data_IF_274295373777
#
_entry.id   IF_274295373777
#
_cell.length_a   1.000
_cell.length_b   1.000
_cell.length_c   1.000
_cell.angle_alpha   90.00
_cell.angle_beta   90.00
_cell.angle_gamma   90.00
#
_symmetry.space_group_name_H-M   'P 1'
#
loop_
_entity.id
_entity.type
_entity.pdbx_description
1 polymer ?
#
# COMPACT_ATOMS: atom_id res chain seq x y z
N UNK A 1 -34.32 -24.78 33.27
CA UNK A 1 -34.27 -23.68 33.10
C UNK A 1 -33.54 -22.71 32.45
N UNK A 2 -33.27 -22.64 31.31
CA UNK A 2 -33.52 -20.82 30.97
C UNK A 2 -31.75 -20.49 30.87
N UNK A 3 -30.61 -20.19 29.82
CA UNK A 3 -30.89 -19.87 28.63
C UNK A 3 -30.14 -19.50 27.73
N UNK A 4 -30.33 -19.84 26.56
CA UNK A 4 -29.90 -20.26 25.60
C UNK A 4 -29.56 -18.42 24.68
N UNK A 5 -28.40 -18.20 24.87
CA UNK A 5 -28.22 -16.94 24.02
C UNK A 5 -27.04 -17.37 23.04
N UNK A 6 -27.72 -17.87 22.00
CA UNK A 6 -27.13 -18.01 20.09
C UNK A 6 -26.77 -16.37 20.13
N UNK A 7 -25.46 -15.86 19.90
CA UNK A 7 -24.83 -14.59 19.19
C UNK A 7 -24.22 -15.14 17.99
N UNK A 8 -25.07 -14.79 16.66
CA UNK A 8 -24.93 -15.24 15.45
C UNK A 8 -24.67 -13.04 15.20
N UNK A 9 -23.87 -12.85 14.66
CA UNK A 9 -23.61 -13.10 13.50
C UNK A 9 -22.61 -12.16 12.90
N UNK A 10 -22.11 -12.27 12.03
CA UNK A 10 -20.66 -11.96 10.62
C UNK A 10 -20.80 -10.63 10.42
N UNK A 11 -19.58 -10.00 10.02
CA UNK A 11 -19.42 -9.18 9.63
C UNK A 11 -18.00 -8.81 9.62
N UNK A 12 -17.25 -8.68 8.19
CA UNK A 12 -15.92 -8.64 8.33
C UNK A 12 -15.17 -6.84 8.56
N UNK A 13 -16.19 -6.16 8.99
CA UNK A 13 -15.71 -4.71 9.53
C UNK A 13 -14.92 -4.64 10.39
N UNK A 14 -14.13 -5.14 11.20
CA UNK A 14 -13.30 -5.53 12.49
C UNK A 14 -11.74 -5.56 12.03
N UNK A 15 -11.49 -5.85 10.79
CA UNK A 15 -10.13 -6.21 10.23
C UNK A 15 -9.29 -4.62 10.01
N UNK A 16 -9.59 -4.08 9.96
CA UNK A 16 -9.66 -2.39 9.93
C UNK A 16 -9.15 -1.49 10.97
N UNK A 17 -9.62 -1.74 12.39
CA UNK A 17 -9.35 -1.07 12.96
C UNK A 17 -8.50 -1.22 14.58
N UNK A 18 -7.67 -2.01 13.91
CA UNK A 18 -6.23 -2.53 14.54
C UNK A 18 -4.76 -2.14 13.74
N UNK A 19 -5.18 -1.78 12.31
CA UNK A 19 -4.40 -1.15 10.99
C UNK A 19 -4.21 0.25 11.29
N UNK A 20 -5.14 0.86 11.81
CA UNK A 20 -5.17 2.45 12.09
C UNK A 20 -4.73 3.27 13.17
N UNK A 21 -4.22 2.06 14.51
CA UNK A 21 -3.91 2.43 15.60
C UNK A 21 -2.54 2.30 15.74
N UNK A 22 -2.15 0.63 15.15
CA UNK A 22 -0.57 0.33 14.64
C UNK A 22 -0.50 1.54 14.12
N UNK A 23 -1.05 2.22 12.71
CA UNK A 23 -0.24 2.89 11.72
C UNK A 23 -0.30 4.27 12.51
N UNK A 24 -1.09 4.68 13.77
CA UNK A 24 -0.97 6.02 14.73
C UNK A 24 -0.12 5.64 15.60
N UNK A 25 0.30 4.46 16.16
CA UNK A 25 1.48 4.34 17.14
C UNK A 25 3.32 4.16 16.37
N UNK A 26 3.34 3.71 15.21
CA UNK A 26 4.26 3.79 14.38
C UNK A 26 4.47 4.96 13.86
N UNK A 27 3.32 6.07 13.52
CA UNK A 27 3.52 7.55 13.21
C UNK A 27 4.34 8.35 14.29
N UNK A 28 3.74 7.75 15.43
CA UNK A 28 4.00 8.56 16.92
C UNK A 28 5.17 8.15 17.33
N UNK A 29 5.83 7.27 17.00
CA UNK A 29 7.09 6.36 17.44
C UNK A 29 8.61 7.14 15.79
N UNK A 30 7.84 7.50 15.03
CA UNK A 30 8.68 7.90 13.80
C UNK A 30 9.92 9.51 13.88
N UNK A 31 11.13 8.96 13.99
CA UNK A 31 12.04 9.94 14.55
C UNK A 31 11.69 11.39 13.11
N UNK A 32 12.07 12.60 12.90
CA UNK A 32 11.88 13.61 11.94
C UNK A 32 13.07 12.94 10.84
N UNK A 33 14.01 12.33 11.18
CA UNK A 33 14.89 11.90 10.00
C UNK A 33 14.14 10.39 9.30
N UNK A 34 13.62 9.53 9.73
CA UNK A 34 13.08 8.46 9.13
C UNK A 34 11.98 8.86 7.97
N UNK A 35 11.03 10.42 9.06
CA UNK A 35 10.27 10.35 8.05
C UNK A 35 10.99 11.35 6.53
N UNK A 36 11.27 11.91 6.49
CA UNK A 36 12.24 12.87 5.35
C UNK A 36 12.85 11.50 4.61
N UNK A 37 13.77 10.82 5.49
CA UNK A 37 14.39 9.26 4.46
C UNK A 37 12.66 8.79 3.83
N UNK A 38 11.80 8.47 4.36
CA UNK A 38 10.55 7.80 3.93
C UNK A 38 9.79 8.99 3.21
N UNK A 39 9.66 10.17 2.90
CA UNK A 39 9.64 10.87 1.87
C UNK A 39 10.21 11.04 0.82
N UNK A 40 11.74 11.38 1.38
CA UNK A 40 12.73 11.01 -0.16
C UNK A 40 12.06 9.76 -1.24
N UNK A 41 12.69 8.09 -0.17
CA UNK A 41 12.23 6.81 -0.73
C UNK A 41 10.70 6.94 -2.01
N UNK A 42 9.50 7.58 -1.26
CA UNK A 42 8.44 7.31 -1.43
C UNK A 42 8.69 8.56 -3.35
N UNK A 43 9.22 9.53 -3.29
CA UNK A 43 9.25 10.03 -4.33
C UNK A 43 10.17 9.08 -5.20
N UNK A 44 11.13 9.08 -4.85
CA UNK A 44 12.24 8.34 -5.62
C UNK A 44 11.75 7.13 -6.35
N UNK A 45 10.90 6.27 -5.82
CA UNK A 45 9.97 5.15 -6.07
C UNK A 45 9.11 5.82 -6.72
N UNK A 46 8.08 7.04 -6.89
CA UNK A 46 7.34 7.54 -8.37
C UNK A 46 8.22 7.61 -9.35
N UNK A 47 9.19 8.40 -9.27
CA UNK A 47 10.16 8.73 -10.18
C UNK A 47 10.24 7.51 -11.36
N UNK A 48 10.82 6.15 -10.60
CA UNK A 48 11.16 4.74 -10.83
C UNK A 48 9.91 4.44 -11.69
N UNK A 49 8.84 4.26 -10.94
CA UNK A 49 7.24 4.01 -11.63
C UNK A 49 7.09 4.35 -12.41
N UNK A 50 6.82 5.76 -12.92
CA UNK A 50 6.84 7.03 -13.97
C UNK A 50 7.92 6.35 -14.96
N UNK A 51 9.09 6.23 -14.88
CA UNK A 51 10.24 5.96 -16.13
C UNK A 51 9.68 4.55 -16.21
N UNK A 52 8.72 3.42 -15.52
CA UNK A 52 8.30 1.94 -16.30
C UNK A 52 7.18 2.26 -17.04
N UNK A 53 6.77 2.82 -16.32
CA UNK A 53 5.05 3.26 -17.21
C UNK A 53 5.12 3.70 -18.66
N UNK A 54 6.09 5.24 -18.62
CA UNK A 54 6.58 5.93 -19.85
C UNK A 54 7.48 4.88 -20.76
N UNK A 55 7.91 3.61 -20.44
CA UNK A 55 8.86 2.94 -21.12
C UNK A 55 7.70 1.84 -21.84
N UNK A 56 6.14 1.91 -21.17
CA UNK A 56 5.68 0.76 -21.41
C UNK A 56 5.76 -0.29 -21.00
N UNK A 57 6.24 -0.17 -19.95
CA UNK A 57 6.61 -2.10 -19.12
C UNK A 57 5.10 -2.04 -18.32
N UNK A 58 5.08 -3.37 -18.54
CA UNK A 58 3.62 -4.47 -18.15
C UNK A 58 4.26 -4.08 -16.52
N UNK A 59 2.96 -3.69 -15.63
CA UNK A 59 3.15 -3.90 -13.96
C UNK A 59 3.22 -5.23 -13.21
N UNK A 60 3.25 -6.14 -14.37
CA UNK A 60 3.83 -7.47 -13.79
C UNK A 60 5.59 -7.85 -14.34
N UNK A 61 6.02 -6.71 -15.20
CA UNK A 61 7.60 -6.93 -15.45
C UNK A 61 8.03 -7.02 -14.10
N UNK A 62 9.30 -8.38 -14.35
CA UNK A 62 10.15 -8.28 -13.16
C UNK A 62 10.78 -6.66 -12.36
N UNK A 63 11.14 -5.84 -13.04
CA UNK A 63 11.75 -4.92 -12.85
C UNK A 63 10.94 -3.95 -12.25
N UNK A 64 9.93 -4.22 -12.15
CA UNK A 64 8.07 -3.16 -11.52
C UNK A 64 7.87 -3.99 -10.39
N UNK A 65 8.14 -5.67 -10.65
CA UNK A 65 7.59 -6.14 -9.41
C UNK A 65 8.95 -6.38 -8.24
N UNK A 66 10.36 -6.14 -8.32
CA UNK A 66 11.76 -6.02 -7.56
C UNK A 66 11.47 -4.42 -7.19
N UNK A 67 10.75 -3.69 -7.42
CA UNK A 67 10.69 -2.23 -6.89
C UNK A 67 9.66 -2.56 -6.05
N UNK A 68 8.31 -3.40 -6.40
CA UNK A 68 7.42 -3.54 -4.98
C UNK A 68 7.17 -4.05 -3.92
N UNK A 69 8.72 -5.27 -4.29
CA UNK A 69 9.03 -6.57 -3.07
C UNK A 69 10.02 -5.16 -2.10
N UNK A 70 10.68 -4.32 -2.86
CA UNK A 70 11.28 -2.96 -1.73
C UNK A 70 10.16 -2.14 -1.34
N UNK A 71 9.05 -2.04 -1.45
CA UNK A 71 8.08 -1.85 -1.29
C UNK A 71 7.74 -2.11 0.16
N UNK A 72 7.23 -3.35 0.11
CA UNK A 72 6.61 -4.50 0.43
C UNK A 72 7.64 -4.68 1.76
N UNK A 73 8.42 -4.94 1.92
CA UNK A 73 9.55 -4.92 2.91
C UNK A 73 9.83 -3.78 3.69
N UNK A 74 9.38 -2.54 3.21
CA UNK A 74 9.57 -1.44 3.99
C UNK A 74 8.20 -1.17 4.84
N UNK A 75 6.93 -1.55 4.18
CA UNK A 75 5.67 -1.46 5.03
C UNK A 75 5.91 -2.58 6.24
N UNK A 76 6.49 -3.82 6.08
CA UNK A 76 6.68 -4.69 6.87
C UNK A 76 7.60 -4.38 7.97
N UNK A 77 7.92 -3.48 7.99
CA UNK A 77 9.30 -2.86 9.27
C UNK A 77 7.72 -1.87 9.97
N UNK A 78 6.74 -1.66 9.80
CA UNK A 78 5.78 -1.31 10.66
C UNK A 78 4.71 -2.01 11.02
N UNK A 79 4.48 -3.29 9.80
CA UNK A 79 3.03 -3.98 10.13
C UNK A 79 3.59 -4.97 9.01
N UNK A 80 3.02 -6.05 8.65
CA UNK A 80 2.87 -7.42 7.66
C UNK A 80 1.45 -7.44 7.15
N UNK A 81 1.00 -7.04 5.91
CA UNK A 81 -0.13 -6.59 5.45
C UNK A 81 -0.37 -7.96 4.52
N UNK A 82 -1.23 -8.39 4.26
CA UNK A 82 -1.84 -9.89 3.70
C UNK A 82 -2.21 -8.84 2.56
N UNK A 83 -2.56 -9.87 1.90
CA UNK A 83 -2.54 -9.41 -0.07
C UNK A 83 -4.06 -8.71 -0.01
N UNK A 84 -5.45 -9.04 0.63
CA UNK A 84 -6.12 -8.07 1.03
C UNK A 84 -5.84 -6.82 1.38
N UNK A 85 -4.94 -6.65 2.49
CA UNK A 85 -4.85 -5.25 2.90
C UNK A 85 -3.32 -4.99 1.87
N UNK A 86 -2.49 -5.21 1.15
CA UNK A 86 -1.50 -4.55 0.24
C UNK A 86 -2.65 -4.23 -0.79
N UNK A 87 -3.16 -4.84 -1.21
CA UNK A 87 -4.57 -4.02 -2.48
C UNK A 87 -5.22 -2.93 -2.04
N UNK A 88 -6.06 -2.92 -0.39
CA UNK A 88 -6.41 -2.11 -0.08
C UNK A 88 -5.65 -0.73 -0.14
N UNK A 89 -4.16 -1.26 0.61
CA UNK A 89 -3.42 0.08 0.14
C UNK A 89 -2.96 1.13 -1.36
N UNK A 90 -2.79 -0.11 -1.77
CA UNK A 90 -2.89 0.22 -3.42
C UNK A 90 -3.89 1.40 -3.77
N UNK A 91 -5.14 1.01 -3.28
CA UNK A 91 -6.40 1.82 -4.01
C UNK A 91 -6.61 3.03 -3.01
N UNK A 92 -6.40 2.97 -1.91
CA UNK A 92 -5.97 4.28 -0.90
C UNK A 92 -4.90 5.35 -1.67
N UNK A 93 -3.84 4.62 -2.24
CA UNK A 93 -3.10 5.79 -3.02
C UNK A 93 -3.60 6.23 -3.97
N UNK A 94 -4.52 5.92 -5.16
CA UNK A 94 -4.94 6.40 -6.25
C UNK A 94 -6.79 7.12 -5.31
N UNK A 95 -7.20 6.93 -4.23
CA UNK A 95 -8.45 7.52 -3.68
C UNK A 95 -7.80 8.76 -3.22
N UNK A 96 -6.44 9.28 -2.49
CA UNK A 96 -5.88 10.47 -1.88
C UNK A 96 -5.99 11.13 -3.10
N UNK A 97 -6.44 12.80 -3.08
CA UNK A 97 -6.16 13.11 -3.84
C UNK A 97 -4.64 14.14 -3.84
N UNK A 98 -4.51 13.72 -2.78
CA UNK A 98 -3.01 14.62 -2.74
C UNK A 98 -1.74 13.51 -3.26
N UNK A 99 -2.04 12.09 -3.39
CA UNK A 99 -1.30 11.11 -4.28
C UNK A 99 -1.54 11.45 -5.30
N UNK A 100 -2.43 11.48 -5.76
CA UNK A 100 -3.06 11.64 -7.45
C UNK A 100 -2.36 12.95 -7.49
N UNK A 101 -2.39 13.70 -7.27
CA UNK A 101 -1.95 15.24 -7.34
C UNK A 101 -0.48 15.46 -7.60
N UNK A 102 0.13 14.52 -6.37
CA UNK A 102 1.73 13.71 -7.08
C UNK A 102 2.22 13.32 -8.47
N UNK A 103 1.28 12.55 -8.33
CA UNK A 103 1.75 11.74 -9.14
C UNK A 103 1.09 11.86 -10.94
N UNK A 104 -0.04 12.90 -11.02
CA UNK A 104 -0.18 13.60 -12.07
C UNK A 104 1.03 14.92 -12.42
N UNK A 105 1.67 15.24 -11.33
CA UNK A 105 2.68 16.24 -11.59
C UNK A 105 4.13 15.25 -12.01
N UNK A 106 4.13 14.11 -11.83
CA UNK A 106 5.13 13.48 -12.46
C UNK A 106 4.82 12.98 -14.09
N UNK A 107 3.92 11.72 -13.86
CA UNK A 107 3.08 11.31 -15.00
C UNK A 107 1.75 11.13 -14.67
N UNK A 108 1.05 11.41 -15.91
CA UNK A 108 -0.60 11.14 -16.02
C UNK A 108 -0.48 9.59 -15.89
N UNK A 109 -1.61 9.16 -15.06
CA UNK A 109 -2.09 7.42 -15.00
C UNK A 109 -0.89 6.66 -14.26
N UNK A 110 -0.16 7.57 -13.17
CA UNK A 110 0.86 7.22 -12.32
C UNK A 110 0.32 6.43 -11.39
N UNK A 111 -0.58 6.59 -10.59
CA UNK A 111 -1.61 6.01 -9.25
C UNK A 111 -2.16 5.07 -9.57
N UNK A 112 -2.71 4.91 -10.94
CA UNK A 112 -3.60 3.96 -11.45
C UNK A 112 -2.01 2.60 -11.87
N UNK A 113 -1.39 2.90 -12.32
CA UNK A 113 -0.28 2.12 -12.56
C UNK A 113 0.49 1.81 -11.26
N UNK A 114 0.85 2.37 -10.26
CA UNK A 114 1.20 1.96 -9.06
C UNK A 114 0.51 0.78 -8.33
N UNK A 115 -1.25 1.20 -8.17
CA UNK A 115 -2.16 0.41 -7.70
C UNK A 115 -2.39 -0.77 -8.55
N UNK A 116 -2.27 -0.80 -9.63
CA UNK A 116 -2.23 -1.88 -10.37
C UNK A 116 -1.57 -3.29 -9.76
N UNK A 117 -0.09 -2.15 -10.30
CA UNK A 117 1.21 -2.94 -10.28
C UNK A 117 0.89 -3.92 -8.37
N UNK A 118 0.78 -3.22 -8.02
CA UNK A 118 0.46 -3.19 -6.49
C UNK A 118 -0.18 -4.89 -6.12
N UNK A 119 -1.32 -4.80 -6.96
CA UNK A 119 -2.31 -5.82 -6.99
C UNK A 119 -1.98 -6.97 -7.76
N UNK A 120 -0.92 -7.07 -8.58
CA UNK A 120 -0.48 -8.14 -9.79
C UNK A 120 0.96 -8.88 -8.03
N UNK A 121 1.48 -7.78 -7.58
CA UNK A 121 2.34 -8.44 -6.32
C UNK A 121 1.43 -9.28 -5.28
N UNK A 122 0.28 -8.58 -4.81
CA UNK A 122 -0.13 -8.97 -4.18
C UNK A 122 -0.98 -10.63 -4.30
N UNK A 123 -0.89 -10.90 -5.74
CA UNK A 123 -1.51 -11.98 -5.96
C UNK A 123 -0.74 -12.85 -6.47
N UNK A 124 0.68 -12.52 -6.77
CA UNK A 124 1.82 -13.44 -6.89
C UNK A 124 2.39 -14.11 -5.47
N UNK A 125 2.62 -13.09 -4.18
CA UNK A 125 3.71 -13.59 -3.70
C UNK A 125 2.83 -13.63 -1.98
N UNK A 126 1.41 -13.07 -1.83
CA UNK A 126 1.51 -12.34 -0.12
C UNK A 126 0.05 -13.45 -0.03
N UNK A 127 0.13 -14.65 -0.75
CA UNK A 127 -0.95 -15.51 -0.25
C UNK A 127 -1.30 -16.43 1.05
#
# INVERSE_FOLDING_TARGET
MSENRTMKINRSENLFVGVEEACREAKAAMTAEDQEWWQHEMTARMIRFAGYMTAGMPVDAPEVQAELDIHYASICRFWTPNAVAYRGLGQSYLEDPRFRLTCDRIADGLAAYQRDAMAVYADAWLR
#
